data_IF_634232542697
#
_entry.id   IF_634232542697
#
_cell.length_a   1.000
_cell.length_b   1.000
_cell.length_c   1.000
_cell.angle_alpha   90.00
_cell.angle_beta   90.00
_cell.angle_gamma   90.00
#
_symmetry.space_group_name_H-M   'P 1'
#
loop_
_entity.id
_entity.type
_entity.pdbx_description
1 polymer ?
#
# COMPACT_ATOMS: atom_id res chain seq x y z
N UNK A 1 16.87 -26.15 -32.57
CA UNK A 1 15.58 -26.41 -32.67
C UNK A 1 15.49 -26.29 -31.11
N UNK A 2 13.66 -25.23 -30.95
CA UNK A 2 13.51 -25.21 -29.45
C UNK A 2 13.57 -26.29 -28.28
N UNK A 3 13.22 -27.41 -28.84
CA UNK A 3 13.17 -28.89 -28.44
C UNK A 3 14.98 -29.03 -28.06
N UNK A 4 15.88 -28.72 -28.95
CA UNK A 4 17.28 -29.07 -28.55
C UNK A 4 18.00 -28.07 -27.49
N UNK A 5 17.54 -26.89 -27.26
CA UNK A 5 18.30 -25.77 -26.16
C UNK A 5 17.14 -26.78 -24.94
N UNK A 6 16.13 -26.51 -25.06
CA UNK A 6 14.97 -27.20 -23.62
C UNK A 6 15.33 -29.04 -23.35
N UNK A 7 15.88 -29.91 -24.14
CA UNK A 7 16.89 -31.02 -23.73
C UNK A 7 18.58 -30.81 -23.03
N UNK A 8 19.08 -29.69 -23.99
CA UNK A 8 20.20 -29.34 -23.34
C UNK A 8 20.17 -28.73 -21.98
N UNK A 9 19.71 -27.69 -21.59
CA UNK A 9 19.38 -26.96 -20.31
C UNK A 9 18.64 -27.87 -19.10
N UNK A 10 17.56 -29.64 -19.74
CA UNK A 10 17.35 -30.29 -18.78
C UNK A 10 18.23 -31.12 -18.17
N UNK A 11 19.42 -31.66 -19.52
CA UNK A 11 20.49 -32.45 -18.94
C UNK A 11 21.50 -31.49 -18.03
N UNK A 12 21.91 -30.23 -18.64
CA UNK A 12 22.67 -29.25 -17.59
C UNK A 12 21.97 -29.33 -16.19
N UNK A 13 20.72 -28.76 -16.09
CA UNK A 13 20.20 -28.88 -14.77
C UNK A 13 19.84 -30.17 -14.32
N UNK A 14 20.32 -31.06 -14.75
CA UNK A 14 20.14 -32.34 -13.64
C UNK A 14 21.76 -33.04 -13.58
N UNK A 15 22.69 -32.13 -13.79
CA UNK A 15 24.35 -32.78 -13.96
C UNK A 15 24.60 -31.46 -12.91
N UNK A 16 24.48 -30.16 -12.36
CA UNK A 16 24.31 -29.40 -11.86
C UNK A 16 23.33 -29.34 -10.62
N UNK A 17 22.94 -30.34 -10.42
CA UNK A 17 21.62 -30.56 -8.91
C UNK A 17 20.68 -29.09 -8.95
N UNK A 18 20.00 -28.61 -9.77
CA UNK A 18 18.84 -27.65 -9.70
C UNK A 18 17.77 -28.27 -9.51
N UNK A 19 17.18 -27.96 -8.48
CA UNK A 19 16.13 -28.44 -7.96
C UNK A 19 14.55 -28.22 -9.15
N UNK A 20 14.78 -26.58 -9.77
CA UNK A 20 13.70 -26.46 -10.51
C UNK A 20 14.47 -25.52 -11.59
N UNK A 21 13.45 -25.96 -12.89
CA UNK A 21 13.92 -25.91 -13.87
C UNK A 21 13.01 -24.86 -14.44
N UNK A 22 12.91 -23.36 -14.83
CA UNK A 22 11.51 -22.66 -15.96
C UNK A 22 12.06 -22.89 -17.15
N UNK A 23 11.37 -23.60 -17.62
CA UNK A 23 11.48 -23.37 -19.10
C UNK A 23 10.15 -22.39 -19.63
N UNK A 24 11.11 -20.74 -20.29
CA UNK A 24 10.43 -19.78 -20.76
C UNK A 24 9.94 -20.22 -22.34
N UNK A 25 8.73 -20.10 -22.92
CA UNK A 25 8.94 -20.22 -24.49
C UNK A 25 8.07 -18.68 -24.80
N UNK A 26 8.26 -19.18 -26.54
CA UNK A 26 8.07 -17.76 -27.27
C UNK A 26 6.39 -17.70 -26.78
N UNK A 27 6.47 -16.05 -26.77
CA UNK A 27 4.76 -15.59 -26.64
C UNK A 27 3.94 -16.05 -27.83
N UNK A 28 2.82 -16.54 -27.76
CA UNK A 28 1.72 -16.28 -28.83
C UNK A 28 0.55 -16.04 -29.26
N UNK A 29 0.54 -15.11 -29.87
CA UNK A 29 -0.80 -13.61 -30.06
C UNK A 29 -2.06 -14.57 -31.00
N UNK A 30 -1.82 -15.59 -31.42
CA UNK A 30 -2.97 -16.20 -31.70
C UNK A 30 -2.79 -17.64 -31.98
N UNK A 31 -3.59 -18.46 -32.53
CA UNK A 31 -4.14 -20.00 -32.66
C UNK A 31 -3.42 -20.23 -33.86
N UNK A 32 -2.02 -20.50 -34.01
CA UNK A 32 -1.88 -21.11 -35.25
C UNK A 32 -1.05 -22.86 -34.85
N UNK A 33 -1.52 -23.32 -35.88
CA UNK A 33 -1.21 -24.59 -36.03
C UNK A 33 -0.05 -25.22 -35.88
N UNK A 34 1.18 -24.54 -36.91
CA UNK A 34 2.46 -24.73 -36.45
C UNK A 34 3.30 -24.55 -35.44
N UNK A 35 2.68 -23.26 -34.66
CA UNK A 35 3.21 -22.88 -33.70
C UNK A 35 2.88 -24.52 -32.43
N UNK A 36 1.32 -24.36 -32.20
CA UNK A 36 1.13 -25.47 -31.22
C UNK A 36 1.39 -26.93 -31.51
N UNK A 37 1.63 -27.39 -32.42
CA UNK A 37 2.94 -28.68 -33.58
C UNK A 37 4.23 -28.17 -32.47
N UNK A 38 4.66 -27.31 -32.67
CA UNK A 38 6.24 -26.93 -32.13
C UNK A 38 6.01 -27.60 -30.86
N UNK A 39 4.93 -26.37 -29.89
CA UNK A 39 5.39 -26.89 -28.12
C UNK A 39 4.40 -28.21 -27.94
N UNK A 40 3.89 -28.62 -28.49
CA UNK A 40 3.32 -29.74 -28.33
C UNK A 40 4.77 -31.21 -28.25
N UNK A 41 5.01 -30.65 -29.47
CA UNK A 41 6.63 -31.64 -29.53
C UNK A 41 7.73 -31.35 -28.31
N UNK A 42 7.67 -30.00 -27.89
CA UNK A 42 8.84 -29.67 -26.67
C UNK A 42 8.30 -30.10 -25.65
N UNK A 43 7.11 -30.27 -25.18
CA UNK A 43 6.23 -30.38 -23.86
C UNK A 43 6.41 -32.09 -24.53
N UNK A 44 6.24 -32.46 -25.43
CA UNK A 44 6.73 -34.30 -25.51
C UNK A 44 7.77 -34.81 -25.07
N UNK A 45 9.12 -33.94 -25.53
CA UNK A 45 10.31 -34.01 -25.39
C UNK A 45 10.93 -34.23 -23.99
N UNK A 46 10.49 -33.13 -23.33
CA UNK A 46 10.93 -32.55 -22.11
C UNK A 46 10.03 -33.15 -20.75
N UNK A 47 9.25 -33.39 -20.94
CA UNK A 47 7.87 -34.34 -20.04
C UNK A 47 8.13 -33.32 -19.09
N UNK A 48 7.38 -32.06 -18.97
CA UNK A 48 7.37 -31.35 -17.27
C UNK A 48 6.21 -31.29 -16.20
N UNK A 49 6.79 -31.25 -15.15
CA UNK A 49 5.73 -31.68 -14.57
C UNK A 49 4.27 -30.70 -14.24
N UNK A 50 4.95 -29.32 -14.50
CA UNK A 50 4.03 -28.06 -14.55
C UNK A 50 4.16 -27.70 -15.55
N UNK A 51 3.08 -27.37 -16.25
CA UNK A 51 2.50 -26.69 -18.03
C UNK A 51 1.41 -25.24 -17.26
N UNK A 52 2.44 -23.96 -16.52
CA UNK A 52 1.41 -22.87 -16.97
C UNK A 52 1.17 -22.53 -17.89
N UNK A 53 -0.27 -22.13 -17.93
CA UNK A 53 -0.97 -21.19 -18.90
C UNK A 53 -0.29 -19.83 -18.78
N UNK A 54 0.27 -18.62 -18.96
CA UNK A 54 -0.12 -17.44 -18.79
C UNK A 54 -0.57 -16.74 -19.48
N UNK A 55 -2.26 -16.04 -18.55
CA UNK A 55 -3.00 -15.27 -19.21
C UNK A 55 -2.58 -13.70 -18.48
N UNK A 56 -3.06 -13.07 -19.77
CA UNK A 56 -3.10 -11.53 -19.11
C UNK A 56 -4.48 -11.01 -18.90
N UNK A 57 -4.66 -10.60 -17.34
CA UNK A 57 -6.50 -10.27 -16.83
C UNK A 57 -7.28 -9.40 -18.03
N UNK A 58 -6.43 -8.17 -18.80
CA UNK A 58 -7.11 -7.62 -19.59
C UNK A 58 -7.68 -8.37 -20.81
N UNK A 59 -7.47 -9.45 -21.35
CA UNK A 59 -7.55 -10.24 -22.49
C UNK A 59 -9.03 -10.37 -22.44
N UNK A 60 -9.98 -10.07 -21.75
CA UNK A 60 -11.22 -10.26 -21.67
C UNK A 60 -11.52 -11.66 -22.44
N UNK A 61 -12.96 -11.89 -23.47
CA UNK A 61 -13.15 -12.97 -24.04
C UNK A 61 -12.25 -13.89 -24.91
N UNK A 62 -11.37 -12.75 -25.73
CA UNK A 62 -10.45 -13.49 -25.89
C UNK A 62 -9.39 -14.44 -25.74
N UNK A 63 -9.01 -14.49 -23.83
CA UNK A 63 -8.31 -15.13 -23.21
C UNK A 63 -9.10 -16.64 -23.68
N UNK A 64 -10.93 -17.03 -23.34
CA UNK A 64 -11.63 -17.83 -23.32
C UNK A 64 -11.01 -18.83 -24.41
N UNK A 65 -10.68 -18.37 -25.70
CA UNK A 65 -10.81 -19.19 -26.83
C UNK A 65 -9.07 -19.47 -27.12
N UNK A 66 -8.41 -19.08 -26.80
CA UNK A 66 -6.74 -19.41 -26.71
C UNK A 66 -6.68 -19.99 -25.23
N UNK A 67 -7.06 -20.18 -24.25
CA UNK A 67 -7.38 -21.00 -22.98
C UNK A 67 -7.94 -22.75 -23.61
N UNK A 68 -8.76 -22.11 -24.11
CA UNK A 68 -9.37 -23.34 -24.75
C UNK A 68 -8.01 -24.14 -25.75
N UNK A 69 -8.09 -22.99 -26.97
CA UNK A 69 -6.64 -24.43 -27.63
C UNK A 69 -5.52 -25.16 -26.89
N UNK A 70 -4.76 -23.87 -26.24
CA UNK A 70 -3.99 -24.09 -25.46
C UNK A 70 -3.97 -25.46 -24.84
N UNK A 71 -5.42 -25.58 -23.78
CA UNK A 71 -5.62 -26.75 -23.21
C UNK A 71 -6.06 -28.07 -23.71
N UNK A 72 -5.94 -27.80 -25.43
CA UNK A 72 -6.93 -28.97 -25.82
C UNK A 72 -5.48 -29.58 -26.85
N UNK A 73 -4.33 -28.77 -26.88
CA UNK A 73 -3.05 -28.92 -27.26
C UNK A 73 -2.41 -29.98 -26.25
N UNK A 74 -2.00 -29.09 -25.67
CA UNK A 74 -1.27 -29.35 -23.85
C UNK A 74 -1.82 -29.40 -22.75
N UNK A 75 -1.57 -30.56 -21.98
CA UNK A 75 -1.66 -30.92 -20.44
C UNK A 75 -1.62 -30.24 -19.27
N UNK A 76 -2.30 -28.70 -19.11
CA UNK A 76 -2.26 -27.56 -18.68
C UNK A 76 -2.19 -28.39 -17.16
N UNK A 77 -1.46 -27.84 -16.45
CA UNK A 77 -1.56 -27.84 -14.72
C UNK A 77 -1.55 -27.00 -13.96
N UNK A 78 -1.96 -25.61 -14.44
CA UNK A 78 -1.98 -24.56 -14.08
C UNK A 78 -2.17 -23.23 -14.44
N UNK A 79 -2.40 -22.25 -13.97
CA UNK A 79 -3.06 -20.76 -14.61
C UNK A 79 -2.14 -19.74 -14.11
N UNK A 80 -1.40 -18.89 -14.36
CA UNK A 80 -0.65 -17.67 -14.09
C UNK A 80 -1.64 -16.43 -14.70
N UNK A 81 -2.30 -15.27 -14.14
CA UNK A 81 -2.80 -14.57 -14.17
C UNK A 81 -1.47 -13.57 -14.19
N UNK A 82 -1.62 -12.33 -15.22
CA UNK A 82 -0.98 -11.19 -15.06
C UNK A 82 -1.56 -9.90 -15.34
N UNK A 83 -1.18 -8.95 -14.81
CA UNK A 83 -1.49 -7.41 -15.18
C UNK A 83 -2.73 -7.15 -14.36
N UNK A 84 -2.42 -7.52 -12.98
CA UNK A 84 -3.69 -7.63 -12.52
C UNK A 84 -3.40 -6.03 -10.93
N UNK A 85 -2.57 -5.59 -11.98
CA UNK A 85 -2.67 -4.07 -11.69
C UNK A 85 -2.93 -2.83 -12.17
N UNK A 86 -3.57 -3.39 -13.20
CA UNK A 86 -5.16 -2.65 -14.28
C UNK A 86 -6.44 -2.33 -13.77
N UNK A 87 -7.02 -1.98 -14.30
CA UNK A 87 -8.35 -1.61 -14.62
C UNK A 87 -9.05 -3.03 -14.85
N UNK A 88 -7.92 -4.03 -15.04
CA UNK A 88 -8.80 -5.54 -14.93
C UNK A 88 -9.87 -6.31 -14.03
N UNK A 89 -10.64 -6.40 -13.92
CA UNK A 89 -11.52 -6.49 -13.28
C UNK A 89 -11.26 -8.30 -12.65
N UNK A 90 -10.47 -8.97 -13.31
CA UNK A 90 -9.99 -10.24 -12.66
C UNK A 90 -11.07 -11.26 -13.70
N UNK A 91 -12.19 -10.61 -14.62
CA UNK A 91 -12.98 -11.84 -15.45
C UNK A 91 -12.29 -12.83 -16.02
N UNK A 92 -11.44 -11.91 -16.87
CA UNK A 92 -10.58 -13.30 -17.43
C UNK A 92 -10.42 -14.53 -16.59
N UNK A 93 -9.87 -14.49 -15.46
CA UNK A 93 -9.57 -15.58 -14.33
C UNK A 93 -10.68 -16.73 -13.97
N UNK A 94 -12.15 -15.88 -13.65
CA UNK A 94 -13.39 -16.81 -14.18
C UNK A 94 -13.65 -17.87 -14.87
N UNK A 95 -13.39 -16.75 -16.69
CA UNK A 95 -13.82 -17.52 -17.99
C UNK A 95 -12.61 -19.16 -18.14
N UNK A 96 -11.31 -18.32 -17.70
CA UNK A 96 -10.33 -19.13 -18.01
C UNK A 96 -10.22 -20.89 -17.59
N UNK A 97 -10.63 -20.16 -16.28
CA UNK A 97 -10.59 -21.31 -14.81
C UNK A 97 -12.02 -22.37 -15.42
N UNK A 98 -12.75 -22.23 -15.84
CA UNK A 98 -13.94 -22.31 -16.19
C UNK A 98 -13.99 -23.26 -17.42
N UNK A 99 -13.08 -23.22 -18.16
CA UNK A 99 -12.67 -23.58 -19.46
C UNK A 99 -11.58 -24.94 -19.22
N UNK A 100 -11.05 -24.37 -18.86
CA UNK A 100 -9.25 -24.96 -19.10
C UNK A 100 -9.79 -26.44 -17.43
N UNK A 101 -11.02 -25.84 -16.31
CA UNK A 101 -10.81 -26.46 -15.37
C UNK A 101 -9.60 -26.73 -13.97
N UNK A 102 -8.39 -25.75 -14.88
CA UNK A 102 -7.21 -25.95 -14.01
C UNK A 102 -7.18 -24.76 -12.93
N UNK A 103 -6.35 -24.92 -11.92
CA UNK A 103 -6.56 -23.67 -10.72
C UNK A 103 -5.33 -22.83 -10.98
N UNK A 104 -5.91 -21.45 -11.01
CA UNK A 104 -5.09 -20.88 -10.87
C UNK A 104 -3.83 -20.74 -9.89
N UNK A 105 -2.48 -20.46 -9.85
CA UNK A 105 -1.63 -20.75 -9.11
C UNK A 105 -0.79 -19.07 -8.36
N UNK A 106 -0.79 -18.91 -9.13
CA UNK A 106 0.06 -17.41 -9.09
C UNK A 106 -0.78 -16.14 -10.22
N UNK A 107 -0.69 -14.79 -9.43
CA UNK A 107 -1.27 -13.41 -10.08
C UNK A 107 0.19 -12.60 -9.79
N UNK A 108 0.66 -11.87 -11.18
CA UNK A 108 1.15 -11.19 -11.71
C UNK A 108 0.51 -9.38 -11.23
N UNK A 109 1.22 -8.86 -10.02
CA UNK A 109 -0.01 -7.33 -9.42
C UNK A 109 1.05 -6.25 -9.57
N UNK A 110 2.17 -6.34 -10.41
CA UNK A 110 2.92 -5.26 -10.71
C UNK A 110 4.46 -5.85 -11.86
N UNK A 111 4.58 -4.80 -12.74
CA UNK A 111 5.81 -5.10 -13.51
C UNK A 111 7.04 -5.54 -13.06
N UNK A 112 6.95 -5.41 -11.74
CA UNK A 112 8.19 -5.84 -10.98
C UNK A 112 8.65 -7.24 -10.82
N UNK A 113 9.86 -7.97 -10.18
CA UNK A 113 10.14 -9.10 -9.82
C UNK A 113 9.12 -9.64 -8.53
N UNK A 114 8.61 -8.54 -7.54
CA UNK A 114 8.68 -8.82 -6.36
C UNK A 114 6.74 -8.73 -6.36
N UNK A 115 6.27 -8.37 -7.86
CA UNK A 115 4.84 -8.40 -8.33
C UNK A 115 4.35 -9.86 -8.46
N UNK A 116 4.71 -11.08 -8.14
CA UNK A 116 4.77 -12.13 -8.36
C UNK A 116 3.91 -12.96 -6.87
N UNK A 117 2.82 -13.02 -6.96
CA UNK A 117 1.37 -13.51 -5.47
C UNK A 117 1.44 -14.59 -5.98
N UNK A 118 0.68 -15.36 -4.61
CA UNK A 118 0.08 -16.47 -4.31
C UNK A 118 -1.46 -16.59 -4.93
N UNK A 119 -2.25 -17.23 -6.01
CA UNK A 119 -3.44 -16.34 -6.23
C UNK A 119 -4.64 -16.54 -5.20
N UNK A 120 -4.91 -15.75 -4.33
CA UNK A 120 -6.22 -15.97 -3.31
C UNK A 120 -7.29 -15.91 -4.29
N UNK A 121 -8.19 -17.20 -4.12
CA UNK A 121 -9.79 -16.85 -4.30
C UNK A 121 -10.02 -15.91 -3.80
N UNK A 122 -10.58 -15.32 -2.78
CA UNK A 122 -10.78 -14.15 -1.47
C UNK A 122 -10.82 -13.08 -2.49
N UNK A 123 -9.43 -12.64 -2.20
CA UNK A 123 -9.08 -11.85 -2.60
C UNK A 123 -9.56 -11.61 -4.48
N UNK A 124 -9.66 -12.00 -4.46
CA UNK A 124 -9.96 -12.04 -6.00
C UNK A 124 -11.45 -11.76 -6.25
N UNK A 125 -12.39 -12.56 -5.70
CA UNK A 125 -13.74 -11.85 -5.28
C UNK A 125 -14.04 -10.81 -4.91
N UNK A 126 -13.66 -10.57 -3.64
CA UNK A 126 -13.46 -9.40 -3.48
C UNK A 126 -13.31 -8.23 -4.34
N UNK A 127 -12.25 -8.28 -5.19
CA UNK A 127 -11.62 -7.42 -6.58
C UNK A 127 -12.87 -7.35 -7.27
N UNK A 128 -13.63 -8.38 -7.91
CA UNK A 128 -14.70 -8.52 -8.68
C UNK A 128 -15.47 -7.85 -8.60
N UNK A 129 -16.06 -7.98 -6.92
CA UNK A 129 -17.03 -7.37 -6.44
C UNK A 129 -16.94 -5.71 -5.94
N UNK A 130 -16.11 -5.11 -6.32
CA UNK A 130 -15.68 -4.02 -6.04
C UNK A 130 -16.08 -3.45 -4.74
N UNK A 131 -15.59 -4.92 -3.81
CA UNK A 131 -15.64 -4.73 -2.29
C UNK A 131 -14.01 -4.71 -2.14
N UNK A 132 -13.52 -4.96 -3.02
CA UNK A 132 -11.75 -5.15 -3.15
C UNK A 132 -11.46 -3.53 -2.94
N UNK A 133 -11.75 -2.53 -3.18
CA UNK A 133 -11.79 -1.08 -2.91
C UNK A 133 -11.70 -0.75 -1.49
N UNK A 134 -13.29 -0.97 -1.07
CA UNK A 134 -13.89 -0.27 0.38
C UNK A 134 -13.18 -1.74 1.40
N UNK A 135 -12.77 -2.72 1.44
CA UNK A 135 -12.38 -3.51 1.95
C UNK A 135 -10.52 -3.38 2.36
N UNK A 136 -10.21 -2.47 1.36
CA UNK A 136 -8.54 -2.44 1.05
C UNK A 136 -8.45 -0.91 1.59
N UNK A 137 -9.54 0.09 1.32
CA UNK A 137 -9.86 1.35 1.71
C UNK A 137 -10.31 1.22 3.54
N UNK A 138 -10.93 0.24 3.65
CA UNK A 138 -11.07 -0.42 5.12
C UNK A 138 -9.79 -0.55 5.90
N UNK A 139 -9.60 -1.81 5.56
CA UNK A 139 -7.93 -2.18 5.59
C UNK A 139 -6.82 -1.16 5.91
N UNK A 140 -6.97 -0.14 4.83
CA UNK A 140 -5.52 1.19 4.87
C UNK A 140 -6.20 1.70 5.52
N UNK A 141 -7.50 2.30 6.15
CA UNK A 141 -8.09 2.93 7.04
C UNK A 141 -8.01 2.28 8.42
N UNK A 142 -7.92 0.95 8.26
CA UNK A 142 -7.55 0.14 9.94
C UNK A 142 -6.03 0.17 10.01
N UNK A 143 -4.84 0.25 8.65
CA UNK A 143 -3.62 0.34 8.80
C UNK A 143 -3.11 1.62 9.38
N UNK A 144 -3.85 2.80 8.57
CA UNK A 144 -3.37 4.64 9.17
C UNK A 144 -3.97 4.91 10.54
N UNK A 145 -5.36 3.93 11.31
CA UNK A 145 -5.47 4.27 12.42
C UNK A 145 -5.43 3.01 12.79
N UNK A 146 -4.09 2.82 13.39
CA UNK A 146 -3.34 2.20 14.53
C UNK A 146 -4.43 1.72 15.65
N UNK A 147 -5.28 1.08 15.90
CA UNK A 147 -6.40 0.85 16.43
C UNK A 147 -6.01 0.74 18.21
N UNK A 148 -4.72 0.51 18.38
CA UNK A 148 -4.54 0.50 19.71
C UNK A 148 -3.78 1.74 20.13
N UNK A 149 -3.20 2.34 18.93
CA UNK A 149 -2.69 4.00 19.37
C UNK A 149 -4.27 4.90 19.12
N UNK A 150 -5.54 4.63 18.52
CA UNK A 150 -6.64 5.35 19.03
C UNK A 150 -6.84 5.04 20.44
N UNK A 151 -6.97 3.87 20.66
CA UNK A 151 -7.54 3.55 22.11
C UNK A 151 -6.65 3.76 23.12
N UNK A 152 -5.16 4.17 22.55
CA UNK A 152 -4.56 4.62 23.78
C UNK A 152 -4.53 6.13 24.14
N UNK A 153 -4.90 6.73 22.80
CA UNK A 153 -5.11 8.27 22.75
C UNK A 153 -6.52 9.16 23.31
N UNK A 154 -7.51 8.01 22.91
CA UNK A 154 -8.70 8.00 23.77
C UNK A 154 -8.45 7.43 25.23
N UNK A 155 -7.92 6.62 25.66
CA UNK A 155 -7.61 6.53 27.22
C UNK A 155 -7.15 6.98 28.02
N UNK A 156 -5.81 7.76 27.43
CA UNK A 156 -5.24 9.00 27.55
C UNK A 156 -6.15 10.51 27.35
N UNK A 157 -6.60 10.69 26.73
CA UNK A 157 -7.75 11.44 26.90
C UNK A 157 -8.67 11.48 27.82
N UNK A 158 -9.44 10.18 28.10
CA UNK A 158 -10.51 9.74 29.07
C UNK A 158 -9.78 9.67 30.34
N UNK A 159 -8.18 9.70 30.83
CA UNK A 159 -7.93 9.40 31.73
C UNK A 159 -7.11 10.94 32.36
N UNK A 160 -7.41 11.85 31.64
CA UNK A 160 -6.97 13.48 31.69
C UNK A 160 -5.51 13.72 31.62
N UNK A 161 -4.69 12.90 30.90
CA UNK A 161 -3.47 13.38 30.53
C UNK A 161 -3.21 14.38 30.09
N UNK A 162 -2.06 15.06 30.57
CA UNK A 162 -1.96 16.42 29.35
C UNK A 162 -0.87 15.96 28.16
N UNK A 163 -1.56 16.44 27.27
CA UNK A 163 -0.68 16.62 26.14
C UNK A 163 0.79 16.72 26.11
N UNK A 164 2.10 15.84 25.70
CA UNK A 164 2.98 15.99 25.96
C UNK A 164 3.97 15.81 24.16
N UNK A 165 5.33 15.79 24.42
CA UNK A 165 6.12 15.91 23.22
C UNK A 165 5.93 14.30 22.37
N UNK A 166 6.40 13.81 23.38
CA UNK A 166 5.62 12.20 22.71
C UNK A 166 3.99 11.88 21.63
N UNK A 167 3.17 12.63 22.93
CA UNK A 167 1.98 12.61 21.92
C UNK A 167 1.74 13.26 20.88
N UNK A 168 2.99 14.34 20.40
CA UNK A 168 3.21 15.30 19.50
C UNK A 168 4.11 14.72 18.22
N UNK A 169 5.20 14.17 18.99
CA UNK A 169 5.87 13.31 17.84
C UNK A 169 4.63 12.01 17.52
N UNK A 170 4.32 11.39 17.75
CA UNK A 170 3.38 10.42 17.56
C UNK A 170 2.35 10.70 16.81
N UNK A 171 1.78 11.74 16.57
CA UNK A 171 1.06 12.52 15.71
C UNK A 171 1.76 12.84 14.56
N UNK A 172 3.29 13.65 14.56
CA UNK A 172 4.09 13.69 13.16
C UNK A 172 3.99 12.54 12.50
N UNK A 173 4.60 11.66 13.09
CA UNK A 173 5.06 9.89 12.60
C UNK A 173 3.76 9.54 11.94
N UNK A 174 2.48 9.62 12.42
CA UNK A 174 1.20 9.16 11.91
C UNK A 174 1.08 9.89 10.62
N UNK A 175 1.02 11.26 10.78
CA UNK A 175 0.94 12.12 9.49
C UNK A 175 2.10 11.96 8.33
N UNK A 176 3.16 11.11 8.44
CA UNK A 176 3.90 11.17 7.27
C UNK A 176 3.38 9.37 7.23
N UNK A 177 3.00 8.20 7.75
CA UNK A 177 2.39 7.42 7.47
C UNK A 177 1.59 7.42 6.19
N UNK A 178 0.41 8.71 6.29
CA UNK A 178 -0.13 8.49 5.57
C UNK A 178 -0.06 9.18 4.60
N UNK A 179 1.28 9.44 3.98
CA UNK A 179 1.68 10.12 2.75
C UNK A 179 2.11 11.29 2.80
N UNK A 180 2.67 11.97 4.03
CA UNK A 180 3.02 13.70 4.27
C UNK A 180 2.02 14.25 4.26
N UNK A 181 2.11 15.55 3.55
CA UNK A 181 1.27 16.65 3.70
C UNK A 181 0.74 16.93 2.28
N UNK A 182 1.18 16.27 1.05
CA UNK A 182 0.13 15.43 0.12
C UNK A 182 -0.60 14.94 0.30
N UNK A 183 -0.48 13.63 0.73
CA UNK A 183 -1.16 12.58 1.03
C UNK A 183 -2.75 12.76 1.88
N UNK A 184 -2.50 13.90 2.48
CA UNK A 184 -3.40 14.79 3.44
C UNK A 184 -4.40 15.78 2.27
N UNK A 185 -4.01 16.98 1.41
CA UNK A 185 -4.15 17.37 0.57
C UNK A 185 -5.45 16.77 -0.29
N UNK A 186 -4.75 15.36 -0.96
CA UNK A 186 -5.16 14.59 -1.73
C UNK A 186 -6.55 13.97 -0.78
N UNK A 187 -6.93 14.07 0.07
CA UNK A 187 -7.66 13.43 0.73
C UNK A 187 -8.96 14.61 1.09
N UNK A 188 -8.42 15.60 1.13
CA UNK A 188 -9.63 17.03 0.90
C UNK A 188 -10.50 17.31 0.10
N UNK A 189 -11.63 18.17 0.56
CA UNK A 189 -12.77 18.02 -0.94
C UNK A 189 -11.45 18.96 -1.42
N UNK A 190 -12.66 19.11 -2.77
CA UNK A 190 -11.63 19.81 -4.02
C UNK A 190 -11.73 21.29 -3.80
N UNK A 191 -12.58 22.15 -3.09
CA UNK A 191 -12.71 23.10 -2.85
C UNK A 191 -12.28 23.69 -1.58
N UNK A 192 -11.66 22.82 -1.01
CA UNK A 192 -10.59 23.28 0.28
C UNK A 192 -8.97 23.05 -0.45
N UNK A 193 -8.73 22.20 -1.74
CA UNK A 193 -7.52 22.18 -2.39
C UNK A 193 -6.90 23.18 -2.68
N UNK A 194 -7.68 24.19 -3.87
CA UNK A 194 -7.81 25.33 -4.25
C UNK A 194 -6.99 26.29 -3.33
N UNK A 195 -7.71 26.96 -2.51
CA UNK A 195 -7.20 27.34 -0.86
C UNK A 195 -5.89 27.57 -0.81
N UNK A 196 -5.28 25.86 -0.71
CA UNK A 196 -4.11 25.48 -0.24
C UNK A 196 -2.79 25.44 -0.87
N UNK A 197 -3.40 25.22 -2.60
CA UNK A 197 -2.46 25.23 -3.48
C UNK A 197 -1.09 26.27 -3.77
N UNK A 198 -1.21 27.59 -3.02
CA UNK A 198 -0.68 28.50 -2.80
C UNK A 198 0.57 28.34 -1.93
N UNK A 199 0.53 26.98 -1.30
CA UNK A 199 1.32 26.87 -0.24
C UNK A 199 2.46 25.96 -0.55
N UNK A 200 3.96 26.29 -0.06
CA UNK A 200 5.07 25.56 -1.06
C UNK A 200 5.18 23.93 0.16
N UNK A 201 4.56 22.88 -0.98
CA UNK A 201 4.76 21.81 -0.02
C UNK A 201 5.88 20.88 0.30
N UNK A 202 6.92 21.04 0.04
CA UNK A 202 7.96 20.64 -0.44
C UNK A 202 8.89 21.12 0.75
N UNK A 203 8.60 22.58 0.98
CA UNK A 203 9.19 23.24 2.35
C UNK A 203 8.50 22.93 3.56
N UNK A 204 7.18 22.33 3.50
CA UNK A 204 6.06 22.52 4.85
C UNK A 204 6.68 20.91 5.12
N UNK A 205 7.04 19.65 4.41
CA UNK A 205 7.72 18.77 4.40
C UNK A 205 8.89 18.68 5.33
N UNK A 206 9.97 19.45 4.67
CA UNK A 206 11.19 19.83 5.43
C UNK A 206 10.82 20.48 6.69
N UNK A 207 10.05 21.21 6.76
CA UNK A 207 9.92 21.30 8.34
C UNK A 207 9.67 20.40 9.18
N UNK A 208 8.61 19.56 9.12
CA UNK A 208 7.88 18.46 9.48
C UNK A 208 9.00 17.56 9.72
N UNK A 209 10.07 16.88 8.83
CA UNK A 209 11.27 16.29 9.25
C UNK A 209 12.13 17.05 10.11
N UNK A 210 12.27 18.38 9.85
CA UNK A 210 13.17 18.95 11.07
C UNK A 210 12.48 18.99 12.28
N UNK A 211 10.90 18.98 12.89
CA UNK A 211 10.72 19.17 13.90
C UNK A 211 10.87 17.85 15.25
N UNK A 212 10.39 16.64 13.81
CA UNK A 212 10.61 15.20 14.29
C UNK A 212 12.35 14.65 15.00
N UNK A 213 13.63 15.70 14.25
CA UNK A 213 14.55 15.37 14.15
C UNK A 213 14.94 16.29 15.77
N UNK A 214 14.40 17.56 16.02
CA UNK A 214 14.55 18.15 16.77
C UNK A 214 13.76 17.44 17.85
N UNK A 215 12.49 16.74 18.17
CA UNK A 215 12.11 15.91 19.12
C UNK A 215 12.60 14.17 19.54
N UNK A 216 13.37 14.04 18.35
CA UNK A 216 14.56 12.53 18.84
C UNK A 216 15.24 13.04 19.21
N UNK A 217 15.84 14.54 19.54
CA UNK A 217 17.50 14.66 20.37
C UNK A 217 16.72 14.82 21.39
N UNK A 218 15.77 14.90 22.09
CA UNK A 218 15.28 15.14 23.46
C UNK A 218 15.02 13.64 24.22
N UNK A 219 15.31 13.51 25.26
CA UNK A 219 15.60 12.52 26.59
C UNK A 219 13.52 12.53 26.86
N UNK A 220 13.04 11.57 27.29
CA UNK A 220 12.33 11.05 27.60
C UNK A 220 11.38 11.73 29.02
N UNK A 221 12.20 12.30 29.65
CA UNK A 221 12.14 12.92 30.56
C UNK A 221 11.44 14.32 30.36
N UNK A 222 12.35 14.76 29.27
CA UNK A 222 12.04 16.22 28.74
C UNK A 222 10.82 16.35 27.55
N UNK A 223 10.82 15.06 27.24
CA UNK A 223 9.08 14.70 26.16
C UNK A 223 7.86 14.96 26.76
N UNK A 224 8.18 14.41 28.05
CA UNK A 224 7.17 14.11 29.12
C UNK A 224 6.90 15.32 29.86
N UNK A 225 7.64 16.17 30.36
CA UNK A 225 7.93 17.39 30.91
C UNK A 225 8.64 18.61 29.72
N UNK A 226 8.23 18.83 28.82
CA UNK A 226 8.90 20.24 28.15
C UNK A 226 8.95 21.89 28.99
N UNK A 227 8.36 21.59 30.08
CA UNK A 227 9.19 23.17 31.24
C UNK A 227 10.45 22.61 31.80
N UNK A 228 11.02 21.65 31.62
CA UNK A 228 12.73 21.14 31.77
C UNK A 228 13.21 21.93 30.52
N UNK A 229 12.84 22.13 29.79
CA UNK A 229 13.42 22.76 28.45
C UNK A 229 14.25 23.56 28.58
N UNK A 230 15.07 24.10 29.32
CA UNK A 230 16.07 25.85 29.26
C UNK A 230 16.82 25.65 28.77
N UNK A 231 17.73 27.04 28.57
CA UNK A 231 18.39 27.17 27.54
C UNK A 231 19.53 26.36 27.42
N UNK A 232 20.20 25.57 28.26
CA UNK A 232 21.39 24.55 28.09
C UNK A 232 20.91 23.25 27.33
N UNK A 233 19.51 22.87 27.75
CA UNK A 233 18.93 22.25 26.87
C UNK A 233 18.67 22.07 25.83
N UNK A 234 18.66 23.29 25.31
CA UNK A 234 17.93 24.04 24.54
C UNK A 234 19.10 23.92 23.33
N UNK A 235 20.40 24.40 23.90
CA UNK A 235 21.80 24.05 23.38
C UNK A 235 21.97 22.49 22.84
N UNK A 236 22.23 21.54 23.66
CA UNK A 236 22.42 20.64 23.54
C UNK A 236 21.00 19.40 22.00
N UNK A 237 19.83 19.97 22.31
CA UNK A 237 19.09 19.48 21.05
C UNK A 237 19.00 20.18 20.54
N UNK A 238 19.70 21.58 19.93
CA UNK A 238 19.97 22.13 18.56
C UNK A 238 20.96 21.36 18.33
N UNK A 239 22.38 21.50 18.94
CA UNK A 239 23.29 20.62 18.31
C UNK A 239 23.32 19.30 17.65
N UNK A 240 22.44 18.43 18.65
CA UNK A 240 21.90 17.11 18.41
C UNK A 240 21.00 17.01 17.31
N UNK A 241 20.53 17.63 16.74
CA UNK A 241 19.81 17.90 15.86
C UNK A 241 20.12 18.28 14.75
N UNK A 242 21.30 18.83 14.39
CA UNK A 242 22.33 20.09 13.72
C UNK A 242 21.44 21.30 12.78
N UNK A 243 20.53 21.77 14.29
CA UNK A 243 19.80 23.37 14.10
C UNK A 243 20.67 24.38 14.79
N UNK A 244 19.84 25.24 14.57
CA UNK A 244 19.60 26.42 15.55
C UNK A 244 19.14 26.29 17.03
N UNK A 245 19.22 26.90 17.94
CA UNK A 245 18.55 27.44 19.10
C UNK A 245 17.34 27.71 18.74
N UNK A 246 16.93 28.79 17.80
CA UNK A 246 15.75 29.64 17.52
C UNK A 246 14.69 28.64 16.84
N UNK A 247 15.10 27.49 16.54
CA UNK A 247 14.19 26.10 15.45
C UNK A 247 13.60 25.73 16.77
N UNK A 248 14.26 25.40 17.66
CA UNK A 248 14.11 24.57 18.68
C UNK A 248 12.94 25.77 19.42
N UNK A 249 13.16 27.01 19.67
CA UNK A 249 12.19 27.88 20.24
C UNK A 249 11.10 27.75 19.55
N UNK A 250 11.12 28.13 17.91
CA UNK A 250 9.93 27.87 17.26
C UNK A 250 8.97 26.79 17.31
N UNK A 251 9.90 25.53 17.16
CA UNK A 251 8.83 24.03 17.75
C UNK A 251 8.54 24.18 18.95
N UNK A 252 8.92 24.42 20.02
CA UNK A 252 8.53 24.29 21.54
C UNK A 252 7.26 25.47 21.52
N UNK A 253 7.38 26.93 21.27
CA UNK A 253 5.68 27.82 20.65
C UNK A 253 4.96 27.06 20.01
N UNK A 254 5.21 26.37 18.79
CA UNK A 254 3.68 25.57 17.91
C UNK A 254 3.30 24.68 18.91
N UNK A 255 3.88 23.44 19.85
CA UNK A 255 3.77 22.52 20.13
C UNK A 255 3.01 23.22 21.32
N UNK A 256 2.96 24.55 22.24
CA UNK A 256 2.60 25.37 23.29
C UNK A 256 0.94 26.03 22.47
N UNK A 257 1.25 26.82 21.28
CA UNK A 257 -0.27 26.36 20.82
C UNK A 257 -1.43 25.44 20.27
N UNK A 258 -0.68 24.08 20.07
CA UNK A 258 -1.18 23.08 19.94
C UNK A 258 -1.68 22.27 21.16
N UNK A 259 -1.09 22.64 22.22
CA UNK A 259 -1.68 22.36 23.90
C UNK A 259 -2.70 23.07 23.98
N UNK A 260 -2.23 24.31 23.68
CA UNK A 260 -3.54 25.28 24.06
C UNK A 260 -4.55 24.91 23.56
N UNK A 261 -5.04 25.07 21.90
CA UNK A 261 -5.53 24.26 21.11
C UNK A 261 -6.44 22.74 22.32
N UNK A 262 -5.62 21.99 22.15
CA UNK A 262 -6.25 20.55 22.40
C UNK A 262 -6.84 20.66 24.14
N UNK A 263 -6.23 21.62 25.44
CA UNK A 263 -7.03 22.00 26.17
C UNK A 263 -8.41 22.58 25.79
N UNK A 264 -8.40 23.48 24.91
CA UNK A 264 -9.96 24.27 24.16
C UNK A 264 -11.14 23.26 24.02
N UNK A 265 -10.09 22.17 23.59
CA UNK A 265 -11.19 20.90 22.65
C UNK A 265 -11.46 20.20 23.83
N UNK A 266 -10.71 19.53 25.22
CA UNK A 266 -11.13 18.84 25.93
C UNK A 266 -12.24 19.75 26.94
N UNK A 267 -11.93 21.38 27.32
CA UNK A 267 -12.86 21.69 27.65
C UNK A 267 -14.61 21.87 27.49
N UNK A 268 -14.69 21.10 26.30
CA UNK A 268 -16.41 21.23 26.04
C UNK A 268 -16.56 22.68 24.95
N UNK A 269 -15.43 23.02 24.19
CA UNK A 269 -15.41 23.64 23.21
C UNK A 269 -16.05 23.69 21.74
N UNK A 270 -16.22 21.88 21.77
CA UNK A 270 -16.72 21.46 20.44
C UNK A 270 -18.86 21.26 20.67
N UNK A 271 -18.50 20.96 22.02
CA UNK A 271 -19.89 20.55 22.18
C UNK A 271 -20.81 22.08 22.32
N UNK A 272 -20.21 23.15 22.69
CA UNK A 272 -20.57 24.65 22.89
C UNK A 272 -20.93 25.02 21.33
N UNK A 273 -19.54 24.69 20.27
CA UNK A 273 -19.64 25.15 19.13
C UNK A 273 -20.57 24.48 18.12
N UNK A 274 -20.68 23.04 18.46
CA UNK A 274 -22.31 22.07 18.18
C UNK A 274 -23.66 22.80 18.30
N UNK A 275 -23.54 22.86 19.83
CA UNK A 275 -24.71 23.96 20.07
C UNK A 275 -25.03 25.14 19.19
N UNK A 276 -24.07 25.74 19.16
CA UNK A 276 -24.37 27.63 18.77
C UNK A 276 -25.03 26.83 16.90
N UNK A 277 -24.12 25.99 16.48
CA UNK A 277 -24.86 25.68 14.79
C UNK A 277 -25.82 25.17 14.86
N UNK A 278 -26.41 24.75 15.99
CA UNK A 278 -27.75 23.67 15.88
C UNK A 278 -28.77 24.53 16.36
N UNK A 279 -28.51 25.73 16.86
CA UNK A 279 -29.68 26.98 16.74
C UNK A 279 -29.44 27.79 15.31
N UNK A 280 -28.83 27.71 14.49
CA UNK A 280 -28.87 28.14 13.33
C UNK A 280 -29.13 27.15 12.23
N UNK A 281 -30.03 26.53 12.46
CA UNK A 281 -30.30 25.56 10.98
C UNK A 281 -32.19 25.48 11.31
N UNK A 282 -32.91 26.22 11.15
CA UNK A 282 -34.23 26.16 11.22
C UNK A 282 -35.09 25.24 10.19
N UNK A 283 -35.32 23.77 10.97
CA UNK A 283 -35.67 22.67 9.93
C UNK A 283 -34.80 21.32 9.05
N UNK A 284 -35.41 20.82 10.22
CA UNK A 284 -35.49 19.03 9.96
C UNK A 284 -36.50 18.20 10.85
N UNK A 285 -37.58 18.37 11.21
CA UNK A 285 -38.06 16.90 11.71
C UNK A 285 -38.23 15.91 11.01
#
# INVERSE_FOLDING_TARGET
KPVDIALAALDYAKKHYHDVLIVDTAGRLGIDEAMMQEIAALHGAIKPIETLFVVDAMLGQDAVNTAKAFNDALPLTGIVLTKLDGDARGGAALSVRHITGKPVKFTGVAEKLDGLEAFDPQRMADRILGMGDILALIEEAKKGVDLDAAQDMAAKIKAGGKFDLNDFKAQISQMKKMGGMSGLLDKLPAQFQQAAGNANMDQAEKQVRRMEGIINSMTPAERAKPDLIKASRKRRIAAGAGVQVQEVNRMLSQFEQMQAMMKKLKGGGLMKMMRGMKGMMPGMR
#
